data_IF_211840528241
#
_entry.id   IF_211840528241
#
_cell.length_a   1.000
_cell.length_b   1.000
_cell.length_c   1.000
_cell.angle_alpha   90.00
_cell.angle_beta   90.00
_cell.angle_gamma   90.00
#
_symmetry.space_group_name_H-M   'P 1'
#
loop_
_entity.id
_entity.type
_entity.pdbx_description
1 polymer ?
#
# COMPACT_ATOMS: atom_id res chain seq x y z
N UNK A 1 -16.19 9.52 4.71
CA UNK A 1 -15.59 8.32 5.47
C UNK A 1 -13.99 8.70 4.62
N UNK A 2 -13.07 8.63 5.25
CA UNK A 2 -11.84 8.06 5.09
C UNK A 2 -11.65 7.34 4.15
N UNK A 3 -10.58 7.60 3.11
CA UNK A 3 -10.33 6.64 1.73
C UNK A 3 -9.91 5.29 2.05
N UNK A 4 -9.68 4.70 1.08
CA UNK A 4 -9.35 3.00 0.90
C UNK A 4 -7.94 3.11 1.21
N UNK A 5 -6.95 4.78 0.83
CA UNK A 5 -5.83 4.83 1.19
C UNK A 5 -5.64 4.86 2.48
N UNK A 6 -5.90 5.38 3.58
CA UNK A 6 -5.43 5.63 5.07
C UNK A 6 -5.49 4.04 5.41
N UNK A 7 -4.88 2.93 5.35
CA UNK A 7 -4.51 1.72 6.13
C UNK A 7 -3.28 1.94 5.92
N UNK A 8 -2.48 1.60 7.67
CA UNK A 8 -1.47 1.21 7.18
C UNK A 8 -0.40 -0.26 6.89
N UNK A 9 0.67 0.37 6.16
CA UNK A 9 1.74 -1.16 5.93
C UNK A 9 1.93 -1.36 7.57
N UNK A 10 1.77 -3.05 7.77
CA UNK A 10 2.60 -3.23 9.10
C UNK A 10 3.79 -4.27 8.37
N UNK A 11 4.97 -4.46 9.22
CA UNK A 11 5.92 -5.74 8.57
C UNK A 11 5.96 -6.03 9.92
N UNK A 12 6.03 -7.39 10.05
CA UNK A 12 6.86 -8.27 10.95
C UNK A 12 8.04 -9.13 10.45
N UNK A 13 9.31 -9.33 11.13
CA UNK A 13 10.55 -9.48 11.04
C UNK A 13 10.55 -10.80 12.04
N UNK A 14 11.33 -12.18 11.31
CA UNK A 14 11.58 -13.22 12.10
C UNK A 14 10.53 -13.53 13.54
N UNK A 15 9.59 -13.41 13.10
CA UNK A 15 8.35 -13.63 13.84
C UNK A 15 8.33 -12.92 15.39
N UNK A 16 8.25 -11.60 15.19
CA UNK A 16 8.19 -10.73 15.88
C UNK A 16 6.71 -10.38 16.55
N UNK A 17 6.12 -10.26 18.14
CA UNK A 17 4.94 -9.85 17.97
C UNK A 17 4.56 -8.76 17.76
N UNK A 18 4.61 -7.96 17.27
CA UNK A 18 3.90 -6.57 17.33
C UNK A 18 5.07 -5.92 16.19
N UNK A 19 4.29 -5.28 14.95
CA UNK A 19 5.12 -4.87 13.92
C UNK A 19 6.48 -3.87 14.21
N UNK A 20 7.25 -3.91 13.66
CA UNK A 20 8.64 -3.23 13.81
C UNK A 20 8.70 -2.48 12.72
N UNK A 21 7.98 -2.20 11.72
CA UNK A 21 7.71 -0.94 10.84
C UNK A 21 6.31 -1.28 10.81
N UNK A 22 5.31 0.17 11.03
CA UNK A 22 4.02 0.11 11.35
C UNK A 22 4.45 1.94 10.33
N UNK A 23 3.21 1.83 9.36
CA UNK A 23 3.07 2.97 8.39
C UNK A 23 2.11 4.07 9.31
N UNK A 24 1.47 4.94 8.22
CA UNK A 24 0.69 6.26 8.18
C UNK A 24 -0.57 6.12 6.87
N UNK A 25 -0.41 5.16 6.47
CA UNK A 25 -1.46 4.91 5.18
C UNK A 25 -0.65 4.38 4.16
N UNK A 26 -1.54 3.97 3.30
CA UNK A 26 -1.47 3.44 1.77
C UNK A 26 -1.12 4.38 0.90
N UNK A 27 -1.30 5.35 0.79
CA UNK A 27 -0.45 6.38 -0.04
C UNK A 27 0.73 6.89 0.07
N UNK A 28 1.07 7.46 1.56
CA UNK A 28 2.05 7.55 2.40
C UNK A 28 3.26 6.43 1.77
N UNK A 29 2.83 4.66 1.98
CA UNK A 29 3.84 4.00 1.88
C UNK A 29 4.16 3.64 -0.04
N UNK A 30 3.46 4.17 -0.68
CA UNK A 30 3.50 4.38 -2.42
C UNK A 30 3.77 5.67 -2.49
N UNK A 31 4.55 6.44 -1.55
CA UNK A 31 4.92 7.69 -2.13
C UNK A 31 3.91 9.16 -2.48
N UNK A 32 2.47 8.90 -2.13
CA UNK A 32 1.92 9.56 -2.28
C UNK A 32 1.82 10.05 -1.04
N UNK A 33 0.49 11.20 -1.67
CA UNK A 33 0.16 12.00 -0.01
C UNK A 33 -1.41 13.17 -0.25
N UNK A 34 -2.39 12.55 1.03
CA UNK A 34 -3.13 13.14 0.70
C UNK A 34 -4.24 12.33 -0.30
N UNK A 35 -3.72 11.16 -0.51
CA UNK A 35 -4.75 10.25 -1.34
C UNK A 35 -3.66 10.05 -2.95
N UNK A 36 -4.30 9.62 -3.77
CA UNK A 36 -3.64 9.40 -5.39
C UNK A 36 -4.66 10.33 -6.14
N UNK A 37 -4.20 11.30 -7.33
CA UNK A 37 -4.56 12.42 -7.44
C UNK A 37 -4.62 12.20 -9.16
N UNK A 38 -3.54 11.23 -9.28
CA UNK A 38 -3.28 11.00 -10.72
C UNK A 38 -2.10 9.91 -10.58
N UNK A 39 -2.25 9.30 -12.15
CA UNK A 39 -1.03 8.36 -12.62
C UNK A 39 0.17 9.63 -12.38
N UNK A 40 1.51 8.94 -11.62
CA UNK A 40 2.28 8.67 -11.61
C UNK A 40 3.58 8.15 -11.46
N UNK A 41 4.51 7.70 -12.02
CA UNK A 41 5.85 6.83 -12.46
C UNK A 41 7.22 6.97 -12.27
N UNK A 42 7.42 7.03 -10.98
CA UNK A 42 8.79 7.31 -10.42
C UNK A 42 9.71 5.62 -10.54
N UNK A 43 10.94 5.56 -10.30
CA UNK A 43 12.21 4.45 -11.34
C UNK A 43 11.35 3.22 -9.60
N UNK A 44 10.86 3.60 -8.35
CA UNK A 44 10.72 2.81 -7.25
C UNK A 44 9.31 2.62 -7.00
N UNK A 45 8.55 3.91 -7.18
CA UNK A 45 7.06 3.86 -6.81
C UNK A 45 6.41 4.69 -7.50
N UNK A 46 5.09 4.26 -7.69
CA UNK A 46 3.60 5.08 -7.96
C UNK A 46 2.28 4.39 -8.25
N UNK A 47 2.09 5.08 -9.13
CA UNK A 47 0.73 4.85 -9.53
C UNK A 47 0.90 4.24 -11.33
N UNK A 48 0.48 3.51 -12.00
CA UNK A 48 0.55 2.81 -12.75
C UNK A 48 -0.80 3.32 -13.55
N UNK A 49 -1.78 2.98 -13.05
CA UNK A 49 -3.09 3.14 -13.72
C UNK A 49 -3.97 3.97 -12.25
N UNK A 50 -5.02 4.59 -12.88
CA UNK A 50 -5.55 5.20 -12.42
C UNK A 50 -7.05 5.38 -13.01
N UNK A 51 -8.08 5.40 -12.42
CA UNK A 51 -9.24 5.50 -13.17
C UNK A 51 -10.31 6.37 -12.05
N UNK A 52 -11.40 7.03 -12.37
CA UNK A 52 -11.65 7.49 -11.29
C UNK A 52 -13.29 7.50 -11.88
N UNK A 53 -14.41 6.93 -10.93
CA UNK A 53 -15.81 6.57 -10.96
C UNK A 53 -16.53 8.00 -11.62
N UNK A 54 -16.66 7.87 -13.27
CA UNK A 54 -17.24 9.81 -13.62
C UNK A 54 -18.48 9.98 -12.74
N UNK A 55 -19.48 9.43 -11.73
CA UNK A 55 -20.46 9.99 -11.24
C UNK A 55 -19.89 10.65 -10.34
N UNK A 56 -18.97 10.43 -9.49
CA UNK A 56 -18.09 10.61 -8.47
C UNK A 56 -16.49 11.40 -8.54
N UNK A 57 -16.38 12.33 -9.33
CA UNK A 57 -15.10 13.13 -9.80
C UNK A 57 -14.31 13.39 -8.65
N UNK A 58 -14.90 14.36 -7.56
CA UNK A 58 -14.00 14.51 -6.56
C UNK A 58 -13.89 13.26 -5.27
N UNK A 59 -14.27 11.90 -5.62
CA UNK A 59 -14.26 11.19 -5.17
C UNK A 59 -13.05 10.27 -5.31
N UNK A 60 -12.15 10.41 -5.23
CA UNK A 60 -11.06 9.27 -4.58
C UNK A 60 -11.64 7.74 -5.13
N UNK A 61 -12.22 7.71 -5.72
CA UNK A 61 -12.90 6.26 -6.08
C UNK A 61 -13.27 5.74 -7.19
N UNK A 62 -12.95 4.50 -7.36
CA UNK A 62 -12.22 3.71 -8.66
C UNK A 62 -11.05 2.71 -8.95
N UNK A 63 -10.58 2.43 -9.78
CA UNK A 63 -9.67 1.20 -9.87
C UNK A 63 -7.90 1.75 -9.71
N UNK A 64 -7.38 1.36 -9.11
CA UNK A 64 -5.87 2.05 -9.09
C UNK A 64 -4.93 0.75 -8.77
N UNK A 65 -3.63 1.13 -9.62
CA UNK A 65 -2.90 0.55 -9.23
C UNK A 65 -1.47 0.74 -8.89
N UNK A 66 -1.38 0.45 -7.72
CA UNK A 66 -0.10 1.13 -7.20
C UNK A 66 1.32 0.14 -7.19
N UNK A 67 2.59 0.65 -6.87
CA UNK A 67 3.48 0.14 -6.71
C UNK A 67 4.28 0.34 -6.03
N UNK A 68 5.45 -0.04 -5.22
CA UNK A 68 6.83 0.49 -4.81
C UNK A 68 7.49 -1.18 -4.92
N UNK A 69 8.83 -1.04 -4.86
CA UNK A 69 10.13 -1.71 -5.15
C UNK A 69 11.05 -1.37 -4.16
N UNK A 70 11.45 -2.07 -2.84
CA UNK A 70 12.34 -2.16 -1.95
C UNK A 70 13.81 -2.23 -2.88
N UNK A 71 14.53 -1.91 -3.80
CA UNK A 71 15.84 -2.16 -4.51
C UNK A 71 17.25 -1.41 -3.39
N UNK A 72 16.39 -0.12 -3.30
CA UNK A 72 17.49 1.12 -2.42
C UNK A 72 17.09 0.62 -1.22
N UNK A 73 15.69 -0.12 -0.50
CA UNK A 73 15.71 -0.20 0.98
C UNK A 73 15.08 -1.07 1.19
N UNK A 74 15.90 -2.48 1.16
CA UNK A 74 15.30 -3.95 1.09
C UNK A 74 14.81 -3.75 2.50
N UNK A 75 13.97 -4.97 2.72
CA UNK A 75 13.57 -5.51 4.13
C UNK A 75 14.00 -6.94 4.44
N UNK A 76 15.29 -6.53 4.98
CA UNK A 76 15.88 -8.35 5.56
C UNK A 76 15.02 -8.70 6.28
N UNK A 77 15.15 -10.51 6.41
CA UNK A 77 14.64 -11.14 7.26
C UNK A 77 15.65 -12.67 7.29
N UNK A 78 15.74 -13.38 8.33
CA UNK A 78 16.54 -14.14 8.71
C UNK A 78 15.77 -15.96 8.72
N UNK A 79 14.80 -15.62 9.21
CA UNK A 79 13.79 -16.85 9.24
C UNK A 79 12.37 -16.85 8.54
N UNK A 80 11.58 -15.17 8.96
CA UNK A 80 10.22 -15.35 8.20
C UNK A 80 10.50 -13.67 8.27
N UNK A 81 9.02 -13.67 7.16
CA UNK A 81 8.81 -12.34 6.92
C UNK A 81 7.08 -12.23 6.79
N UNK A 82 6.62 -11.26 7.47
CA UNK A 82 4.84 -10.78 7.16
C UNK A 82 4.55 -9.51 6.94
N UNK A 83 4.24 -9.27 6.06
CA UNK A 83 3.45 -7.63 5.79
C UNK A 83 1.94 -7.78 5.47
N UNK A 84 1.66 -6.62 5.86
CA UNK A 84 0.16 -6.82 6.10
C UNK A 84 -0.31 -4.84 5.12
N UNK A 85 -1.46 -4.74 4.97
CA UNK A 85 -1.53 -3.39 4.65
C UNK A 85 -3.05 -3.04 5.33
N UNK A 86 -3.67 -2.46 5.74
CA UNK A 86 -4.62 -2.62 6.46
C UNK A 86 -6.25 -1.71 4.88
N UNK A 87 -7.35 -2.47 5.02
CA UNK A 87 -8.22 -2.14 3.96
C UNK A 87 -9.11 -0.84 4.52
N UNK A 88 -8.38 0.13 4.31
CA UNK A 88 -8.20 1.67 4.87
C UNK A 88 -8.15 1.45 6.49
N UNK A 89 -8.67 2.87 6.81
CA UNK A 89 -8.55 2.68 8.34
C UNK A 89 -8.81 1.60 9.35
N UNK A 90 -8.09 0.84 10.22
CA UNK A 90 -8.59 0.16 11.11
C UNK A 90 -9.36 -0.96 9.79
N UNK A 91 -9.46 -1.52 9.09
CA UNK A 91 -9.64 -2.28 8.00
C UNK A 91 -11.39 -1.89 7.88
N UNK A 92 -11.82 -0.94 8.12
CA UNK A 92 -13.19 0.27 7.87
C UNK A 92 -13.56 -0.26 6.58
N UNK A 93 -12.84 -0.45 5.56
CA UNK A 93 -12.94 -0.47 3.63
C UNK A 93 -13.11 -2.26 3.22
N UNK A 94 -13.86 -3.11 4.26
CA UNK A 94 -14.42 -4.04 3.59
C UNK A 94 -15.26 -4.68 2.38
N UNK A 95 -15.74 -3.49 1.90
CA UNK A 95 -16.13 -3.40 0.48
C UNK A 95 -15.30 -3.09 -0.84
N UNK A 96 -14.09 -3.20 -0.57
CA UNK A 96 -12.88 -2.96 -1.48
C UNK A 96 -12.26 -4.63 -1.82
N UNK A 97 -12.53 -4.34 -3.42
CA UNK A 97 -11.70 -5.34 -3.60
C UNK A 97 -9.81 -5.36 -3.91
N UNK A 98 -9.72 -6.06 -3.51
CA UNK A 98 -7.82 -6.32 -3.85
C UNK A 98 -7.05 -7.09 -4.25
N UNK A 99 -6.09 -7.04 -4.63
CA UNK A 99 -5.31 -8.32 -5.18
C UNK A 99 -3.69 -7.32 -5.18
N UNK A 100 -2.40 -8.48 -4.46
CA UNK A 100 -1.09 -7.93 -4.65
C UNK A 100 -0.18 -9.02 -5.68
N UNK A 101 0.42 -8.50 -5.43
CA UNK A 101 1.78 -9.57 -5.95
C UNK A 101 2.87 -9.12 -4.90
N UNK A 102 3.63 -10.07 -4.58
CA UNK A 102 5.03 -10.00 -3.53
C UNK A 102 5.76 -10.25 -4.35
N UNK A 103 7.23 -9.60 -4.53
CA UNK A 103 8.16 -10.20 -4.92
C UNK A 103 9.54 -9.83 -3.71
N UNK A 104 9.94 -11.43 -3.67
CA UNK A 104 11.30 -11.58 -2.65
C UNK A 104 12.16 -12.76 -3.03
N UNK A 105 13.58 -12.24 -2.13
CA UNK A 105 14.57 -12.92 -2.14
C UNK A 105 14.74 -13.84 -1.05
N UNK A 106 14.79 -15.25 -1.18
CA UNK A 106 15.33 -16.28 0.33
C UNK A 106 16.74 -16.69 -0.09
N UNK A 107 16.47 -17.50 0.96
CA UNK A 107 17.73 -18.95 0.79
C UNK A 107 16.93 -20.09 1.25
#
# INVERSE_FOLDING_TARGET
>A
GQGWWEGDEMVWIDGEATPSINGTGTEDYFGGAWGFRREYNMPYHGVSYYEKVPARPDWQAGLFTVYRFHEKDPLPFLKSFRMSIERGHNNHRRDSAYSSVAYWYQR
#
